data_IF_336494435238
#
_entry.id   IF_336494435238
#
_cell.length_a   1.000
_cell.length_b   1.000
_cell.length_c   1.000
_cell.angle_alpha   90.00
_cell.angle_beta   90.00
_cell.angle_gamma   90.00
#
_symmetry.space_group_name_H-M   'P 1'
#
loop_
_entity.id
_entity.type
_entity.pdbx_description
1 polymer ?
#
# COMPACT_ATOMS: atom_id res chain seq x y z
N UNK A 1 26.99 20.05 -6.48
CA UNK A 1 25.48 19.69 -6.84
C UNK A 1 24.56 18.34 -6.86
N UNK A 2 23.82 18.19 -5.92
CA UNK A 2 23.44 16.94 -5.62
C UNK A 2 22.36 16.90 -6.56
N UNK A 3 22.67 15.69 -7.96
CA UNK A 3 22.02 15.14 -8.73
C UNK A 3 20.31 15.06 -8.02
N UNK A 4 19.28 15.82 -8.00
CA UNK A 4 18.15 15.45 -7.88
C UNK A 4 17.27 14.62 -9.10
N UNK A 5 17.90 13.04 -8.81
CA UNK A 5 17.27 12.06 -9.13
C UNK A 5 15.53 11.76 -8.34
N UNK A 6 14.84 12.37 -9.24
CA UNK A 6 13.35 12.08 -8.30
C UNK A 6 13.10 11.02 -7.67
N UNK A 7 13.43 10.91 -6.06
CA UNK A 7 13.27 9.65 -5.85
C UNK A 7 11.95 8.52 -6.18
N UNK A 8 11.80 7.82 -6.54
CA UNK A 8 10.37 7.07 -6.80
C UNK A 8 10.48 6.10 -5.31
N UNK A 9 9.32 6.62 -4.46
CA UNK A 9 8.61 6.26 -3.43
C UNK A 9 7.77 5.09 -3.81
N UNK A 10 8.39 3.44 -3.92
CA UNK A 10 7.67 2.21 -3.79
C UNK A 10 7.29 2.18 -2.83
N UNK A 11 6.10 1.50 -2.55
CA UNK A 11 5.54 0.95 -1.64
C UNK A 11 4.91 -0.58 -2.19
N UNK A 12 5.10 -1.41 -1.09
CA UNK A 12 5.01 -2.86 -1.23
C UNK A 12 3.83 -3.30 0.32
N UNK A 13 2.48 -3.45 -0.36
CA UNK A 13 1.66 -3.52 0.51
C UNK A 13 0.26 -3.87 0.44
N UNK A 14 -0.37 -4.26 1.33
CA UNK A 14 -1.98 -4.02 0.72
C UNK A 14 -2.60 -3.25 1.38
N UNK A 15 -3.60 -2.36 0.35
CA UNK A 15 -4.16 -1.03 0.53
C UNK A 15 -5.57 -1.39 0.94
N UNK A 16 -6.30 -1.52 1.89
CA UNK A 16 -7.93 -0.88 1.88
C UNK A 16 -7.84 0.22 1.94
N UNK A 17 -8.89 0.93 0.90
CA UNK A 17 -9.68 2.36 1.01
C UNK A 17 -10.71 1.99 1.13
N UNK A 18 -11.75 2.16 1.81
CA UNK A 18 -13.29 3.06 2.28
C UNK A 18 -13.55 4.34 1.98
N UNK A 19 -13.86 4.28 1.05
CA UNK A 19 -14.07 5.98 0.13
C UNK A 19 -13.15 6.22 -0.75
N UNK A 20 -12.03 5.36 -1.21
CA UNK A 20 -10.96 5.59 -1.98
C UNK A 20 -9.96 5.71 -1.78
N UNK A 21 -8.45 5.91 -2.69
CA UNK A 21 -7.43 6.42 -2.48
C UNK A 21 -7.37 7.90 -2.94
N UNK A 22 -6.60 9.37 -2.37
CA UNK A 22 -6.26 10.21 -3.35
C UNK A 22 -4.29 10.04 -3.53
N UNK A 23 -4.26 9.96 -3.99
CA UNK A 23 -2.71 9.91 -4.86
C UNK A 23 -2.42 11.43 -4.86
N UNK A 24 -1.47 12.06 -4.08
CA UNK A 24 -1.25 13.26 -4.04
C UNK A 24 0.09 13.84 -5.02
N UNK A 25 0.92 13.00 -5.41
CA UNK A 25 1.65 13.50 -6.24
C UNK A 25 1.50 13.74 -7.19
N UNK A 26 2.65 15.04 -7.21
CA UNK A 26 2.66 16.13 -9.11
C UNK A 26 3.79 15.75 -9.50
N UNK A 27 4.20 15.52 -10.59
CA UNK A 27 5.25 16.11 -11.33
C UNK A 27 4.93 17.31 -12.43
N UNK A 28 4.06 18.50 -11.81
CA UNK A 28 3.83 19.23 -12.76
C UNK A 28 3.43 19.02 -14.20
N UNK A 29 3.89 19.68 -15.15
CA UNK A 29 3.17 19.89 -16.56
C UNK A 29 3.50 18.25 -16.83
N UNK A 30 4.21 17.30 -16.75
CA UNK A 30 4.82 15.97 -17.11
C UNK A 30 3.54 15.39 -16.91
N UNK A 31 2.26 15.90 -16.02
CA UNK A 31 1.27 15.11 -15.73
C UNK A 31 0.04 14.72 -16.59
N UNK A 32 0.63 15.11 -17.44
CA UNK A 32 -0.27 15.62 -18.93
C UNK A 32 0.15 14.03 -19.72
N UNK A 33 1.21 13.65 -19.55
CA UNK A 33 1.49 12.22 -20.64
C UNK A 33 2.12 11.25 -19.33
N UNK A 34 2.59 11.24 -18.77
CA UNK A 34 3.14 10.79 -17.49
C UNK A 34 1.88 10.55 -16.21
N UNK A 35 1.53 9.10 -15.97
CA UNK A 35 0.99 9.24 -14.74
C UNK A 35 1.92 9.60 -13.48
N UNK A 36 1.49 10.46 -12.43
CA UNK A 36 2.73 10.64 -11.47
C UNK A 36 3.22 10.03 -10.15
N UNK A 37 2.06 9.19 -10.16
CA UNK A 37 1.99 7.80 -9.51
C UNK A 37 1.38 6.20 -9.97
N UNK A 38 1.65 5.45 -9.47
CA UNK A 38 1.39 4.12 -9.86
C UNK A 38 0.62 3.17 -9.16
N UNK A 39 -0.77 2.01 -9.31
CA UNK A 39 -1.00 0.98 -8.48
C UNK A 39 -1.05 -0.06 -8.95
N UNK A 40 0.79 -0.88 -8.77
CA UNK A 40 0.43 -2.19 -9.25
C UNK A 40 -0.46 -3.25 -8.64
N UNK A 41 -1.01 -4.22 -9.38
CA UNK A 41 -1.81 -5.16 -8.94
C UNK A 41 -0.46 -6.48 -8.28
N UNK A 42 0.23 -6.82 -6.94
CA UNK A 42 0.93 -8.21 -6.58
C UNK A 42 -0.30 -8.96 -5.90
N UNK A 43 -0.41 -10.07 -6.44
CA UNK A 43 -1.11 -10.83 -5.67
C UNK A 43 -0.14 -11.99 -4.82
N UNK A 44 1.62 -12.05 -5.13
CA UNK A 44 2.27 -12.63 -4.12
C UNK A 44 2.58 -11.96 -2.59
N UNK A 45 2.08 -10.93 -2.70
CA UNK A 45 2.10 -10.18 -1.16
C UNK A 45 0.75 -11.07 -0.03
N UNK A 46 -0.29 -11.39 -1.06
CA UNK A 46 -1.12 -12.02 -0.14
C UNK A 46 -1.09 -13.29 0.57
N UNK A 47 -0.24 -14.06 -0.21
CA UNK A 47 0.66 -15.38 0.22
C UNK A 47 1.47 -14.97 1.32
N UNK A 48 2.44 -14.50 1.55
CA UNK A 48 3.59 -14.25 2.41
C UNK A 48 3.16 -12.75 3.55
N UNK A 49 1.94 -12.72 3.06
CA UNK A 49 1.46 -11.74 4.15
C UNK A 49 2.05 -12.38 5.78
N UNK A 50 2.44 -11.97 6.27
CA UNK A 50 3.55 -12.21 7.86
C UNK A 50 1.53 -12.36 8.72
N UNK A 51 1.52 -13.19 9.39
CA UNK A 51 0.04 -13.68 10.37
C UNK A 51 0.21 -12.96 11.36
N UNK A 52 1.72 -12.35 12.43
CA UNK A 52 1.50 -11.66 13.03
C UNK A 52 1.32 -10.84 13.16
N UNK A 53 0.87 -9.68 11.39
CA UNK A 53 0.01 -8.39 11.21
C UNK A 53 -1.26 -9.18 10.98
N UNK A 54 -1.81 -9.94 10.66
CA UNK A 54 -3.09 -10.39 10.89
C UNK A 54 -3.43 -9.70 11.89
N UNK A 55 -4.76 -8.87 12.20
CA UNK A 55 -5.47 -8.58 13.23
C UNK A 55 -6.09 -9.76 14.11
N UNK A 56 -5.33 -10.65 14.88
CA UNK A 56 -6.20 -11.31 15.56
C UNK A 56 -7.22 -10.86 16.48
N UNK A 57 -8.62 -11.32 16.05
CA UNK A 57 -9.90 -11.37 16.37
C UNK A 57 -10.06 -11.63 17.65
N UNK A 58 -10.44 -11.62 18.83
CA UNK A 58 -10.62 -12.17 20.28
C UNK A 58 -11.64 -13.63 19.76
N UNK A 59 -10.46 -14.29 19.98
CA UNK A 59 -10.90 -15.38 19.92
C UNK A 59 -11.56 -16.10 21.25
N UNK A 60 -12.99 -15.89 20.96
CA UNK A 60 -13.52 -16.65 22.29
C UNK A 60 -13.76 -17.91 22.41
N UNK A 61 -13.23 -17.78 23.82
CA UNK A 61 -13.17 -19.73 24.24
C UNK A 61 -13.83 -19.92 25.25
N UNK A 62 -15.16 -20.82 24.91
CA UNK A 62 -15.79 -21.17 26.17
C UNK A 62 -15.00 -22.03 26.72
N UNK A 63 -15.00 -21.53 28.30
CA UNK A 63 -14.31 -22.45 29.33
C UNK A 63 -15.21 -23.02 30.54
N UNK A 64 -16.06 -23.88 29.64
CA UNK A 64 -17.09 -24.86 30.62
C UNK A 64 -16.31 -25.30 31.81
N UNK A 65 -17.11 -25.38 32.63
CA UNK A 65 -16.53 -25.82 34.08
C UNK A 65 -16.53 -27.19 34.48
#
# INVERSE_FOLDING_TARGET
MLNTETLLIFNRGSVIAWGGVNLERDLGGQNLTTAAEYFEYAPDLLMTFPRELLRKGKIWREIAP
#
